data_IF_193146816304
#
_entry.id   IF_193146816304
#
_cell.length_a   1.000
_cell.length_b   1.000
_cell.length_c   1.000
_cell.angle_alpha   90.00
_cell.angle_beta   90.00
_cell.angle_gamma   90.00
#
_symmetry.space_group_name_H-M   'P 1'
#
loop_
_entity.id
_entity.type
_entity.pdbx_description
1 polymer ?
#
# COMPACT_ATOMS: atom_id res chain seq x y z
N UNK A 1 -8.60 -14.43 13.40
CA UNK A 1 -9.82 -14.22 12.89
C UNK A 1 -10.99 -13.46 13.51
N UNK A 2 -10.79 -13.17 14.99
CA UNK A 2 -12.34 -12.81 15.63
C UNK A 2 -11.99 -11.05 14.90
N UNK A 3 -11.13 -10.50 15.08
CA UNK A 3 -10.54 -9.17 14.55
C UNK A 3 -11.56 -9.09 13.04
N UNK A 4 -11.35 -10.56 12.35
CA UNK A 4 -12.03 -10.14 10.71
C UNK A 4 -13.44 -10.18 11.00
N UNK A 5 -14.19 -11.16 12.09
CA UNK A 5 -15.47 -11.16 12.11
C UNK A 5 -15.98 -10.30 12.84
N UNK A 6 -15.26 -9.03 14.24
CA UNK A 6 -16.01 -8.42 14.89
C UNK A 6 -15.36 -7.00 14.41
N UNK A 7 -14.73 -6.60 13.63
CA UNK A 7 -14.23 -5.27 13.57
C UNK A 7 -14.54 -4.97 11.72
N UNK A 8 -14.84 -3.49 11.61
CA UNK A 8 -14.88 -2.86 10.07
C UNK A 8 -13.60 -2.76 9.59
N UNK A 9 -12.21 -3.94 9.49
CA UNK A 9 -10.99 -3.50 8.75
C UNK A 9 -10.83 -3.61 7.53
N UNK A 10 -9.78 -3.01 6.53
CA UNK A 10 -9.59 -3.10 5.34
C UNK A 10 -8.65 -4.10 5.34
N UNK A 11 -7.74 -4.92 6.33
CA UNK A 11 -6.82 -5.29 6.09
C UNK A 11 -6.51 -6.14 7.47
N UNK A 12 -5.47 -7.67 6.90
CA UNK A 12 -5.07 -8.46 8.08
C UNK A 12 -3.24 -7.49 7.81
N UNK A 13 -2.72 -7.39 8.56
CA UNK A 13 -1.01 -7.29 8.41
C UNK A 13 -0.31 -7.88 9.31
N UNK A 14 0.64 -8.83 9.22
CA UNK A 14 1.72 -9.31 9.78
C UNK A 14 2.83 -8.82 9.92
N UNK A 15 3.48 -8.40 10.67
CA UNK A 15 5.18 -8.34 10.72
C UNK A 15 6.64 -9.00 10.54
N UNK A 16 7.19 -9.07 10.69
CA UNK A 16 8.53 -9.72 10.53
C UNK A 16 8.68 -11.18 11.49
N UNK A 17 8.13 -11.18 12.53
CA UNK A 17 8.08 -11.93 13.67
C UNK A 17 7.72 -13.36 13.29
N UNK A 18 7.98 -14.42 12.90
CA UNK A 18 7.68 -15.85 12.91
C UNK A 18 8.62 -16.46 14.11
N UNK A 19 9.55 -17.54 13.52
CA UNK A 19 10.81 -17.89 14.35
C UNK A 19 11.27 -16.59 15.15
N UNK A 20 12.05 -16.88 16.22
CA UNK A 20 12.76 -15.72 17.03
C UNK A 20 13.92 -15.69 16.02
N UNK A 21 14.72 -14.32 16.45
CA UNK A 21 15.85 -13.55 15.94
C UNK A 21 16.50 -14.57 16.34
N UNK A 22 17.60 -15.01 16.12
CA UNK A 22 18.82 -15.71 16.77
C UNK A 22 19.62 -14.69 17.71
N UNK A 23 19.24 -14.89 19.29
CA UNK A 23 20.13 -14.16 20.55
C UNK A 23 21.40 -14.37 20.12
N UNK A 24 22.80 -13.47 20.79
CA UNK A 24 23.92 -13.10 20.36
C UNK A 24 24.57 -14.35 20.45
N UNK A 25 24.04 -15.68 21.51
CA UNK A 25 24.66 -16.75 21.61
C UNK A 25 24.27 -18.03 20.82
N UNK A 26 22.99 -17.47 19.65
CA UNK A 26 23.03 -18.58 18.63
C UNK A 26 22.19 -19.95 19.24
N UNK A 27 21.34 -18.92 20.09
CA UNK A 27 20.53 -20.44 21.17
C UNK A 27 20.04 -21.26 20.35
N UNK A 28 20.09 -22.39 20.23
CA UNK A 28 18.97 -23.75 19.06
C UNK A 28 17.91 -23.05 20.35
N UNK A 29 16.86 -23.56 18.99
CA UNK A 29 15.09 -23.68 19.95
C UNK A 29 14.90 -24.48 20.04
N UNK A 30 14.10 -24.67 20.98
CA UNK A 30 13.88 -26.19 21.91
C UNK A 30 12.78 -26.60 20.72
N UNK A 31 12.75 -27.21 19.25
CA UNK A 31 11.55 -27.26 19.11
C UNK A 31 12.43 -29.19 18.43
N UNK A 32 13.34 -29.70 19.00
CA UNK A 32 13.76 -30.76 18.63
C UNK A 32 12.58 -32.15 18.76
N UNK A 33 11.92 -32.06 20.45
CA UNK A 33 11.10 -32.95 20.33
C UNK A 33 9.55 -33.10 19.28
N UNK A 34 9.71 -31.47 19.26
CA UNK A 34 8.09 -31.47 18.07
C UNK A 34 8.93 -31.99 16.91
N UNK A 35 9.31 -31.43 16.66
CA UNK A 35 9.98 -31.85 14.93
C UNK A 35 10.33 -33.97 14.94
N UNK A 36 10.32 -34.16 15.98
CA UNK A 36 10.54 -35.77 16.10
C UNK A 36 9.35 -36.00 16.21
N UNK A 37 7.78 -35.30 16.59
CA UNK A 37 6.75 -36.05 16.68
C UNK A 37 6.11 -35.59 15.37
N UNK A 38 5.84 -34.30 14.70
CA UNK A 38 5.39 -33.71 13.79
C UNK A 38 6.05 -33.56 12.24
N UNK A 39 7.23 -33.70 12.33
CA UNK A 39 8.14 -33.92 11.37
C UNK A 39 8.10 -34.36 9.97
N UNK A 40 7.22 -35.56 9.97
CA UNK A 40 7.07 -36.37 9.57
C UNK A 40 7.22 -36.24 8.03
N UNK A 41 7.94 -36.46 7.05
CA UNK A 41 7.49 -35.72 5.57
C UNK A 41 8.59 -34.98 5.43
N UNK A 42 9.37 -34.40 6.22
CA UNK A 42 10.78 -33.33 5.99
C UNK A 42 12.43 -33.76 6.25
N UNK A 43 12.93 -33.91 5.36
CA UNK A 43 13.84 -34.09 5.36
C UNK A 43 15.04 -33.50 6.58
N UNK A 44 14.94 -32.21 7.00
CA UNK A 44 15.22 -31.39 7.64
C UNK A 44 14.58 -30.71 8.74
N UNK A 45 14.76 -30.16 9.97
CA UNK A 45 13.98 -29.15 10.53
C UNK A 45 13.71 -27.75 10.27
N UNK A 46 14.38 -26.88 9.06
CA UNK A 46 14.71 -25.85 8.91
C UNK A 46 13.28 -25.60 7.83
N UNK A 47 12.82 -27.04 6.87
CA UNK A 47 11.62 -27.28 5.52
C UNK A 47 10.96 -27.30 6.67
N UNK A 48 11.13 -27.81 7.87
CA UNK A 48 9.32 -28.40 8.54
C UNK A 48 9.51 -26.77 9.55
N UNK A 49 10.02 -26.37 9.77
CA UNK A 49 9.94 -25.18 10.67
C UNK A 49 9.15 -23.98 9.38
N UNK A 50 9.78 -24.02 7.79
CA UNK A 50 9.19 -22.73 6.74
C UNK A 50 7.81 -23.54 6.65
N UNK A 51 8.03 -24.93 6.06
CA UNK A 51 6.15 -25.27 6.32
C UNK A 51 5.31 -24.95 7.34
N UNK A 52 5.72 -25.03 8.58
CA UNK A 52 5.10 -24.37 9.76
C UNK A 52 4.06 -23.34 9.55
N UNK A 53 5.12 -22.35 9.16
CA UNK A 53 4.89 -20.74 8.63
C UNK A 53 3.87 -20.53 7.30
N UNK A 54 4.14 -21.67 6.60
CA UNK A 54 3.50 -21.64 5.40
C UNK A 54 2.14 -22.04 5.61
N UNK A 55 1.89 -23.29 6.38
CA UNK A 55 0.54 -23.57 6.90
C UNK A 55 -0.59 -22.01 7.83
N UNK A 56 0.51 -21.56 8.45
CA UNK A 56 -0.13 -20.69 9.49
C UNK A 56 -0.77 -19.15 7.78
N UNK A 57 0.15 -18.78 6.95
CA UNK A 57 0.27 -17.93 5.99
C UNK A 57 -0.82 -18.27 5.71
N UNK A 58 -0.87 -19.03 4.65
CA UNK A 58 -1.98 -20.39 3.96
C UNK A 58 -3.36 -19.92 4.32
N UNK A 59 -3.38 -20.89 5.57
CA UNK A 59 -4.98 -21.22 5.74
C UNK A 59 -5.46 -19.99 6.77
N UNK A 60 -4.66 -18.94 7.28
CA UNK A 60 -5.01 -17.72 8.04
C UNK A 60 -5.87 -16.73 6.49
N UNK A 61 -4.94 -16.97 5.72
CA UNK A 61 -5.51 -16.26 4.00
C UNK A 61 -6.70 -16.49 3.59
N UNK A 62 -7.15 -18.27 3.65
CA UNK A 62 -8.68 -18.81 2.99
C UNK A 62 -9.35 -18.04 3.87
N UNK A 63 -9.27 -18.68 5.56
CA UNK A 63 -10.21 -18.14 6.51
C UNK A 63 -10.49 -16.69 6.30
N UNK A 64 -9.88 -16.21 6.38
CA UNK A 64 -10.20 -14.26 5.75
C UNK A 64 -10.79 -14.09 4.62
N UNK A 65 -10.20 -15.18 3.49
CA UNK A 65 -11.38 -14.62 1.91
C UNK A 65 -12.67 -15.36 2.13
N UNK A 66 -13.00 -16.60 3.03
CA UNK A 66 -14.12 -17.23 3.10
C UNK A 66 -15.01 -16.23 4.30
N UNK A 67 -14.30 -15.44 5.38
CA UNK A 67 -15.75 -14.96 6.03
C UNK A 67 -15.58 -13.34 5.65
N UNK A 68 -14.74 -12.28 5.18
CA UNK A 68 -14.83 -10.98 4.04
C UNK A 68 -13.78 -10.98 2.85
N UNK A 69 -14.37 -11.52 1.93
CA UNK A 69 -13.50 -11.19 0.62
C UNK A 69 -12.38 -10.19 0.36
N UNK A 70 -13.19 -8.92 0.63
CA UNK A 70 -12.70 -7.95 0.60
C UNK A 70 -11.43 -7.25 0.87
N UNK A 71 -11.48 -8.04 2.71
CA UNK A 71 -10.05 -7.39 3.33
C UNK A 71 -8.83 -8.09 2.66
N UNK A 72 -8.07 -7.10 2.27
CA UNK A 72 -6.90 -7.36 2.10
C UNK A 72 -5.67 -8.24 3.38
N UNK A 73 -4.94 -9.04 2.73
CA UNK A 73 -3.56 -9.42 3.40
C UNK A 73 -2.69 -9.91 3.15
N UNK A 74 -1.50 -9.47 4.07
CA UNK A 74 -0.47 -9.19 3.78
C UNK A 74 0.81 -8.92 4.74
N UNK A 75 2.11 -8.74 4.72
CA UNK A 75 3.14 -9.68 5.29
C UNK A 75 4.45 -8.65 5.45
N UNK A 76 4.67 -8.29 6.32
CA UNK A 76 5.67 -6.90 6.20
C UNK A 76 7.09 -8.25 6.75
N UNK A 77 7.88 -9.12 5.97
CA UNK A 77 9.12 -9.45 5.93
C UNK A 77 10.49 -8.69 6.47
N UNK A 78 11.03 -9.40 6.67
CA UNK A 78 13.10 -8.68 6.73
C UNK A 78 13.17 -8.60 5.21
N UNK A 79 13.74 -7.68 5.29
CA UNK A 79 14.35 -7.29 3.66
C UNK A 79 14.82 -8.08 2.62
N UNK A 80 15.84 -8.40 3.35
CA UNK A 80 16.66 -9.86 2.97
C UNK A 80 15.51 -11.19 2.80
N UNK A 81 15.34 -11.82 1.88
CA UNK A 81 14.34 -12.71 1.67
C UNK A 81 15.34 -14.31 1.55
N UNK A 82 16.46 -13.87 0.89
CA UNK A 82 17.78 -15.08 0.92
C UNK A 82 19.21 -14.10 0.28
N UNK A 83 20.26 -14.46 0.78
CA UNK A 83 21.56 -13.98 0.10
C UNK A 83 21.85 -14.89 -0.85
N UNK A 84 22.05 -14.52 -2.17
CA UNK A 84 22.66 -14.96 -3.66
C UNK A 84 23.70 -16.13 -3.72
N UNK A 85 24.77 -16.03 -2.87
CA UNK A 85 25.91 -16.90 -1.92
C UNK A 85 25.35 -18.38 -1.24
N UNK A 86 24.12 -18.20 -1.14
CA UNK A 86 23.27 -19.02 -0.10
C UNK A 86 22.51 -19.76 -0.96
N UNK A 87 21.68 -19.13 -1.38
CA UNK A 87 20.67 -19.42 -2.70
C UNK A 87 20.83 -19.03 -3.77
N UNK A 88 20.89 -18.83 -4.97
CA UNK A 88 21.16 -18.91 -6.47
C UNK A 88 20.20 -17.83 -7.10
N UNK A 89 19.11 -18.30 -6.12
CA UNK A 89 17.59 -17.18 -6.70
C UNK A 89 17.62 -15.61 -5.52
N UNK A 90 18.41 -15.38 -4.89
CA UNK A 90 18.12 -14.68 -3.61
C UNK A 90 19.43 -13.01 -3.88
N UNK A 91 18.99 -12.35 -3.29
CA UNK A 91 19.24 -11.27 -3.45
C UNK A 91 20.94 -10.83 -3.46
N UNK A 92 21.35 -9.67 -4.37
CA UNK A 92 23.04 -10.10 -4.34
C UNK A 92 23.61 -8.73 -2.81
N UNK A 93 23.32 -9.89 -1.30
CA UNK A 93 23.34 -9.46 -0.41
C UNK A 93 24.01 -10.28 0.48
N UNK A 94 24.66 -9.46 1.76
CA UNK A 94 25.42 -10.82 2.64
C UNK A 94 24.75 -10.16 3.99
N UNK A 95 23.63 -10.12 4.04
CA UNK A 95 22.91 -9.85 5.30
C UNK A 95 22.01 -11.14 6.26
N UNK A 96 21.49 -11.20 7.31
CA UNK A 96 20.74 -11.89 7.64
C UNK A 96 19.81 -12.27 6.62
N UNK A 97 19.57 -13.67 6.28
CA UNK A 97 18.40 -13.64 5.48
C UNK A 97 16.80 -14.45 6.19
N UNK A 98 15.77 -13.69 5.93
CA UNK A 98 14.71 -13.81 6.41
C UNK A 98 14.02 -15.46 6.00
N UNK A 99 14.65 -15.91 5.19
CA UNK A 99 14.03 -17.50 4.67
C UNK A 99 14.73 -18.79 5.40
N UNK A 100 16.00 -18.58 5.93
CA UNK A 100 17.26 -19.22 6.58
C UNK A 100 16.92 -19.19 8.30
N UNK A 101 16.61 -18.01 8.58
CA UNK A 101 17.10 -17.83 9.57
C UNK A 101 15.64 -17.46 10.69
N UNK A 102 14.55 -16.80 9.89
CA UNK A 102 12.94 -16.22 10.67
C UNK A 102 12.09 -17.30 9.96
N UNK A 103 12.39 -18.49 8.55
CA UNK A 103 11.65 -19.44 8.03
C UNK A 103 10.35 -18.79 7.41
N UNK A 104 10.42 -17.89 7.02
CA UNK A 104 10.01 -16.82 6.22
C UNK A 104 10.10 -16.81 4.57
N UNK A 105 9.23 -17.12 4.03
CA UNK A 105 9.21 -17.43 2.47
C UNK A 105 8.36 -16.90 2.05
N UNK A 106 8.87 -15.23 2.03
CA UNK A 106 7.80 -14.53 1.29
C UNK A 106 7.62 -14.25 -0.26
N UNK A 107 8.76 -15.10 -0.41
CA UNK A 107 8.39 -15.20 -2.52
C UNK A 107 7.47 -16.83 -2.63
N UNK A 108 7.69 -17.24 -1.67
CA UNK A 108 6.43 -18.50 -2.08
C UNK A 108 5.12 -18.23 -1.88
N UNK A 109 4.95 -17.21 -0.47
CA UNK A 109 3.44 -16.49 -0.49
C UNK A 109 2.99 -15.60 -1.24
N UNK A 110 3.65 -15.12 -2.14
CA UNK A 110 3.13 -14.39 -3.65
C UNK A 110 3.11 -15.09 -4.27
N UNK A 111 4.04 -16.32 -4.77
CA UNK A 111 3.54 -16.38 -6.21
C UNK A 111 2.38 -17.56 -5.67
N UNK A 112 1.76 -18.40 -4.93
CA UNK A 112 1.14 -19.27 -4.48
C UNK A 112 -0.29 -18.62 -4.16
N UNK A 113 -0.30 -17.14 -4.03
CA UNK A 113 -1.39 -16.22 -3.90
C UNK A 113 -2.06 -16.38 -2.31
N UNK A 114 -1.11 -16.38 -1.46
CA UNK A 114 -1.90 -16.81 -0.08
C UNK A 114 -1.88 -15.18 0.57
N UNK A 115 -1.26 -14.20 -0.07
CA UNK A 115 -1.53 -12.47 0.16
C UNK A 115 -1.66 -12.00 -0.84
N UNK A 116 -2.37 -10.89 -0.18
CA UNK A 116 -2.49 -9.84 -1.46
C UNK A 116 -0.99 -8.95 -2.10
N UNK A 117 -0.63 -8.70 -0.67
CA UNK A 117 1.09 -7.77 -0.61
C UNK A 117 1.96 -8.22 0.24
N UNK A 118 2.93 -7.83 -0.23
CA UNK A 118 4.23 -7.48 0.26
C UNK A 118 4.99 -6.43 0.57
N UNK A 119 5.29 -6.68 2.07
CA UNK A 119 6.22 -5.10 2.74
C UNK A 119 7.76 -5.63 3.27
N UNK A 120 8.29 -5.55 2.15
CA UNK A 120 9.65 -6.48 2.85
C UNK A 120 10.46 -4.69 3.41
N UNK A 121 10.80 -4.90 4.60
CA UNK A 121 11.46 -4.25 5.54
C UNK A 121 12.69 -3.37 4.80
N UNK A 122 12.90 -2.59 3.85
CA UNK A 122 13.88 -2.64 3.13
C UNK A 122 14.57 -1.19 4.07
N UNK A 123 14.94 -1.61 5.34
CA UNK A 123 15.50 -0.09 6.30
C UNK A 123 16.71 0.09 6.24
N UNK A 124 17.60 0.18 4.74
CA UNK A 124 18.76 0.33 4.83
C UNK A 124 18.91 1.58 3.51
N UNK A 125 19.77 2.45 3.45
CA UNK A 125 20.45 3.49 2.98
C UNK A 125 20.71 2.91 1.04
N UNK A 126 21.01 3.55 0.47
CA UNK A 126 21.07 3.36 -0.71
C UNK A 126 23.15 3.39 -1.11
N UNK A 127 23.35 2.58 -1.56
CA UNK A 127 25.26 1.89 -1.63
C UNK A 127 25.45 0.91 -0.26
N UNK A 128 24.30 0.58 0.20
CA UNK A 128 24.47 0.18 1.62
C UNK A 128 25.13 -1.66 1.28
N UNK A 129 26.80 -1.78 1.79
CA UNK A 129 27.13 -2.67 1.36
C UNK A 129 27.03 -4.05 1.43
N UNK A 130 25.78 -4.34 2.29
CA UNK A 130 25.69 -5.90 2.50
C UNK A 130 23.94 -6.20 2.12
N UNK A 131 23.24 -4.69 1.80
CA UNK A 131 21.48 -4.54 1.54
C UNK A 131 21.30 -3.24 0.88
N UNK A 132 22.08 -2.98 0.05
CA UNK A 132 21.84 -1.63 -0.63
C UNK A 132 20.57 -1.65 -0.91
N UNK A 133 19.46 -0.31 -0.87
CA UNK A 133 18.11 -0.28 -0.98
C UNK A 133 17.87 -0.11 -2.31
N UNK A 134 18.58 -0.17 -3.31
CA UNK A 134 18.31 -0.20 -4.74
C UNK A 134 18.28 -1.94 -5.46
N UNK A 135 19.48 -2.71 -4.68
CA UNK A 135 19.66 -4.17 -5.17
C UNK A 135 18.38 -4.62 -4.75
N UNK A 136 17.83 -4.58 -3.55
CA UNK A 136 16.72 -5.18 -2.64
C UNK A 136 14.86 -4.64 -3.66
N UNK A 137 15.36 -3.76 -3.62
CA UNK A 137 13.86 -2.85 -4.62
C UNK A 137 13.72 -3.32 -5.73
N UNK A 138 14.95 -3.77 -6.86
CA UNK A 138 14.88 -4.35 -8.00
C UNK A 138 14.67 -5.99 -7.58
N UNK A 139 15.06 -6.39 -6.77
CA UNK A 139 15.27 -7.94 -6.52
C UNK A 139 13.60 -8.07 -6.18
N UNK A 140 13.23 -7.72 -5.24
CA UNK A 140 11.70 -7.67 -4.83
C UNK A 140 10.65 -7.38 -6.21
N UNK A 141 10.84 -6.30 -6.63
CA UNK A 141 10.21 -5.88 -8.16
C UNK A 141 9.88 -7.38 -9.35
N UNK A 142 10.95 -7.98 -8.67
CA UNK A 142 10.76 -9.40 -9.85
C UNK A 142 9.99 -10.43 -9.14
N UNK A 143 9.81 -10.55 -7.74
CA UNK A 143 9.38 -11.70 -7.27
C UNK A 143 7.65 -11.32 -6.93
N UNK A 144 6.97 -10.35 -7.69
CA UNK A 144 5.95 -10.07 -7.07
C UNK A 144 4.64 -10.86 -7.66
N UNK A 145 5.11 -11.75 -8.58
CA UNK A 145 3.72 -12.74 -9.16
C UNK A 145 2.80 -12.18 -9.17
N UNK A 146 2.51 -10.93 -9.53
CA UNK A 146 0.74 -10.62 -9.73
C UNK A 146 0.47 -9.46 -8.34
N UNK A 147 1.27 -9.85 -7.63
CA UNK A 147 0.87 -9.26 -5.75
C UNK A 147 0.90 -7.91 -5.79
N UNK A 148 0.37 -7.28 -5.48
CA UNK A 148 1.32 -5.70 -4.43
C UNK A 148 2.80 -5.95 -3.73
N UNK A 149 3.83 -4.96 -4.00
CA UNK A 149 4.63 -4.92 -3.31
C UNK A 149 4.52 -3.23 -2.96
N UNK A 150 4.77 -3.08 -1.88
CA UNK A 150 4.89 -1.97 -0.99
C UNK A 150 6.44 -2.00 -0.03
N UNK A 151 6.68 -0.80 -0.28
CA UNK A 151 8.41 -1.23 0.15
C UNK A 151 8.20 -0.52 1.56
N UNK A 152 8.90 -1.13 2.65
CA UNK A 152 8.97 -0.50 4.16
C UNK A 152 9.82 0.51 4.47
N UNK A 153 9.99 1.09 4.36
CA UNK A 153 11.10 2.61 4.80
C UNK A 153 11.29 2.75 6.37
N UNK A 154 12.52 2.64 6.59
CA UNK A 154 13.45 2.87 7.70
C UNK A 154 12.97 4.27 8.26
N UNK A 155 11.45 5.10 8.15
CA UNK A 155 11.55 6.12 8.74
C UNK A 155 12.63 6.94 9.96
N UNK A 156 12.32 6.03 10.74
CA UNK A 156 12.65 6.34 12.35
C UNK A 156 14.51 6.33 12.22
N UNK A 157 14.89 6.17 11.01
CA UNK A 157 16.95 5.98 11.02
C UNK A 157 17.43 7.09 10.58
N UNK A 158 16.06 8.21 9.84
CA UNK A 158 16.75 9.83 9.25
C UNK A 158 17.15 10.47 9.85
N UNK A 159 17.46 10.16 11.52
CA UNK A 159 18.62 11.01 12.59
C UNK A 159 19.97 9.87 12.46
N UNK A 160 20.24 9.17 12.08
CA UNK A 160 21.16 8.50 12.70
C UNK A 160 22.78 8.81 11.66
N UNK A 161 23.74 8.81 12.78
CA UNK A 161 24.80 9.55 12.43
C UNK A 161 25.42 8.41 12.10
N UNK A 162 25.25 7.69 10.40
CA UNK A 162 25.75 6.80 9.79
C UNK A 162 25.36 6.77 8.42
N UNK A 163 26.41 6.62 7.54
CA UNK A 163 26.61 6.57 6.06
C UNK A 163 25.24 6.32 6.08
N UNK A 164 25.05 7.16 5.06
CA UNK A 164 23.85 6.69 3.74
C UNK A 164 22.70 7.45 4.83
N UNK A 165 22.56 7.18 5.79
CA UNK A 165 21.57 8.34 7.14
C UNK A 165 21.63 9.42 7.36
N UNK A 166 23.33 10.04 7.29
CA UNK A 166 23.51 11.18 6.82
C UNK A 166 22.79 12.43 6.29
N UNK A 167 22.20 11.58 5.22
CA UNK A 167 21.82 12.53 3.96
C UNK A 167 20.28 12.13 4.47
N UNK A 168 19.78 13.73 4.50
CA UNK A 168 18.22 13.67 5.02
C UNK A 168 17.28 13.64 3.96
N UNK A 169 18.07 13.59 2.86
CA UNK A 169 16.95 13.30 1.48
C UNK A 169 17.03 12.17 1.34
N UNK A 170 17.61 10.85 2.15
CA UNK A 170 17.54 9.42 1.60
C UNK A 170 16.03 9.09 1.86
N UNK A 171 15.51 9.19 2.27
CA UNK A 171 14.03 8.61 2.00
C UNK A 171 13.38 9.51 0.78
N UNK A 172 13.47 10.72 0.46
CA UNK A 172 12.44 11.06 -0.39
C UNK A 172 13.18 10.55 -2.23
N UNK A 173 14.72 10.52 -2.10
CA UNK A 173 15.58 9.65 -2.82
C UNK A 173 14.58 8.36 -3.03
N UNK A 174 14.62 7.25 -1.98
CA UNK A 174 14.05 6.21 -2.24
C UNK A 174 12.77 6.09 -2.92
N UNK A 175 11.60 7.35 -2.26
CA UNK A 175 10.21 7.13 -3.33
C UNK A 175 10.43 7.66 -4.53
N UNK A 176 11.26 8.91 -4.79
CA UNK A 176 11.75 8.59 -5.99
C UNK A 176 11.99 7.66 -7.25
N UNK A 177 12.98 6.97 -6.72
CA UNK A 177 13.24 6.05 -7.40
C UNK A 177 12.72 4.62 -7.20
N UNK A 178 11.60 4.29 -6.44
CA UNK A 178 10.35 3.61 -6.61
C UNK A 178 9.74 3.87 -7.31
N UNK A 179 9.20 5.31 -7.47
CA UNK A 179 8.54 5.45 -8.74
C UNK A 179 9.10 5.74 -9.80
N UNK A 180 10.23 4.71 -10.50
CA UNK A 180 10.67 5.09 -11.62
C UNK A 180 10.07 3.23 -11.94
N UNK A 181 9.78 2.40 -10.68
CA UNK A 181 9.69 0.54 -11.42
C UNK A 181 8.39 0.86 -11.58
N UNK A 182 7.92 -0.57 -11.95
CA UNK A 182 6.85 -0.98 -12.49
C UNK A 182 5.87 -1.45 -11.68
N UNK A 183 6.64 -2.38 -11.13
CA UNK A 183 6.12 -3.26 -10.32
C UNK A 183 5.82 -2.67 -8.99
N UNK A 184 5.93 -1.35 -8.32
CA UNK A 184 6.01 -1.30 -7.32
C UNK A 184 4.54 -0.33 -6.49
N UNK A 185 3.67 -0.75 -5.60
CA UNK A 185 2.60 0.05 -5.79
C UNK A 185 2.63 1.15 -4.40
N UNK A 186 3.63 1.37 -3.76
CA UNK A 186 4.01 2.36 -2.93
C UNK A 186 4.91 1.99 -1.60
N UNK A 187 4.41 2.60 -0.46
CA UNK A 187 5.41 2.93 0.73
C UNK A 187 4.85 2.71 2.03
N UNK A 188 5.60 1.91 2.96
CA UNK A 188 4.99 2.12 4.08
C UNK A 188 6.25 2.66 5.18
N UNK A 189 5.82 3.27 6.20
CA UNK A 189 6.68 3.64 6.59
C UNK A 189 7.04 3.56 8.27
N UNK A 190 7.66 2.91 8.88
CA UNK A 190 8.07 2.78 10.70
C UNK A 190 9.09 3.98 11.03
N UNK A 191 7.87 5.11 11.56
CA UNK A 191 6.86 4.12 12.06
C UNK A 191 6.43 5.59 11.72
N UNK A 192 4.78 5.51 12.72
CA UNK A 192 3.79 6.96 12.49
C UNK A 192 4.39 8.14 13.25
N UNK A 193 4.93 7.61 14.13
CA UNK A 193 5.92 8.73 15.25
C UNK A 193 6.87 9.10 14.43
N UNK A 194 7.50 8.85 13.87
CA UNK A 194 8.71 9.04 12.87
C UNK A 194 8.12 10.34 12.22
N UNK A 195 7.37 10.22 11.28
CA UNK A 195 6.33 10.68 10.53
C UNK A 195 5.75 12.35 11.23
N UNK A 196 5.25 11.84 12.42
CA UNK A 196 4.90 12.95 13.21
C UNK A 196 5.46 14.03 14.38
N UNK A 197 6.56 13.52 14.47
CA UNK A 197 7.83 14.35 15.18
C UNK A 197 8.58 14.89 13.79
N UNK A 198 8.29 14.66 12.69
CA UNK A 198 9.02 15.83 11.63
C UNK A 198 10.54 15.26 11.57
N UNK A 199 10.98 13.77 11.80
CA UNK A 199 12.04 13.65 11.77
C UNK A 199 12.52 14.53 10.71
N UNK A 200 13.92 14.94 10.68
CA UNK A 200 14.66 15.62 9.74
C UNK A 200 13.74 16.13 8.70
N UNK A 201 12.66 16.77 8.86
CA UNK A 201 11.67 17.50 7.69
C UNK A 201 10.99 16.35 6.70
N UNK A 202 10.86 14.88 7.31
CA UNK A 202 10.58 14.14 6.23
C UNK A 202 8.61 14.25 6.07
N UNK A 203 7.96 14.46 7.24
CA UNK A 203 6.96 15.13 6.80
C UNK A 203 6.70 16.27 5.42
N UNK A 204 7.30 17.06 5.69
CA UNK A 204 7.33 18.47 5.12
C UNK A 204 7.51 17.88 3.74
N UNK A 205 8.85 17.30 3.17
CA UNK A 205 8.77 16.95 2.04
C UNK A 205 7.88 15.59 1.59
N UNK A 206 7.35 15.43 2.30
CA UNK A 206 6.29 13.89 1.93
C UNK A 206 4.73 14.46 1.70
N UNK A 207 4.67 16.16 2.80
CA UNK A 207 3.19 16.75 2.29
C UNK A 207 3.37 17.83 1.38
N UNK A 208 4.79 18.42 0.80
CA UNK A 208 4.57 19.52 0.02
C UNK A 208 5.12 19.33 -1.75
N UNK A 209 5.87 17.69 -1.49
CA UNK A 209 6.63 17.57 -2.71
C UNK A 209 6.03 16.08 -3.24
N UNK A 210 5.89 15.23 -2.10
CA UNK A 210 5.86 13.22 -2.67
C UNK A 210 4.30 13.11 -3.04
N UNK A 211 3.79 13.42 -1.81
CA UNK A 211 2.42 13.09 -1.43
C UNK A 211 1.66 14.33 -1.60
N UNK A 212 1.59 15.41 -2.12
CA UNK A 212 0.86 16.57 -2.56
C UNK A 212 -0.70 16.31 -2.48
N UNK A 213 -0.81 15.74 -3.35
CA UNK A 213 -2.07 15.49 -3.87
C UNK A 213 -2.72 14.31 -3.27
N UNK A 214 -4.78 14.42 -3.14
CA UNK A 214 -5.05 13.59 -2.47
C UNK A 214 -4.79 12.19 -3.90
N UNK A 215 -4.72 11.00 -3.68
CA UNK A 215 -4.85 10.03 -4.37
C UNK A 215 -5.71 8.60 -3.53
N UNK A 216 -6.25 7.93 -4.74
CA UNK A 216 -6.86 6.88 -3.69
C UNK A 216 -5.06 5.32 -3.98
N UNK A 217 -5.52 4.61 -3.05
CA UNK A 217 -4.96 3.26 -3.21
C UNK A 217 -4.75 2.63 -4.25
N UNK A 218 -3.47 1.80 -4.89
CA UNK A 218 -4.19 1.12 -5.97
C UNK A 218 -5.04 -0.16 -6.08
N UNK A 219 -5.98 -0.41 -7.16
CA UNK A 219 -6.84 -1.38 -7.10
C UNK A 219 -5.67 -3.03 -7.03
N UNK A 220 -7.10 -3.94 -6.47
CA UNK A 220 -6.20 -5.37 -6.67
C UNK A 220 -7.20 -5.89 -7.49
N UNK A 221 -7.02 -6.12 -8.82
CA UNK A 221 -8.23 -6.91 -9.61
C UNK A 221 -8.55 -8.28 -9.07
N UNK A 222 -7.51 -9.01 -8.87
CA UNK A 222 -7.72 -10.35 -8.65
C UNK A 222 -8.80 -10.41 -7.04
N UNK A 223 -8.54 -9.34 -6.45
CA UNK A 223 -9.88 -9.70 -5.28
C UNK A 223 -11.39 -9.13 -6.38
N UNK A 224 -11.26 -7.60 -6.78
CA UNK A 224 -12.50 -7.13 -7.51
C UNK A 224 -12.16 -6.28 -8.45
N UNK A 225 -12.44 -6.91 -9.93
CA UNK A 225 -12.07 -5.44 -10.65
C UNK A 225 -13.63 -5.23 -11.56
N UNK A 226 -14.57 -5.21 -10.70
CA UNK A 226 -15.91 -4.77 -11.24
C UNK A 226 -16.22 -3.21 -10.68
N UNK A 227 -16.04 -2.19 -11.07
CA UNK A 227 -16.22 -0.64 -10.79
C UNK A 227 -18.10 -0.66 -10.09
N UNK A 228 -18.22 -0.12 -9.63
CA UNK A 228 -19.44 0.47 -9.29
C UNK A 228 -20.54 1.14 -10.10
N UNK A 229 -21.53 1.01 -10.62
CA UNK A 229 -22.27 2.44 -11.65
C UNK A 229 -21.89 3.79 -10.91
N UNK A 230 -21.67 4.82 -12.03
CA UNK A 230 -21.70 5.76 -11.92
C UNK A 230 -23.18 6.48 -11.63
N UNK A 231 -22.47 8.01 -10.85
CA UNK A 231 -23.21 8.96 -10.40
C UNK A 231 -23.94 9.64 -11.09
N UNK A 232 -24.87 9.75 -11.27
CA UNK A 232 -25.86 10.52 -12.41
C UNK A 232 -26.28 11.91 -11.82
N UNK A 233 -26.85 12.98 -12.86
CA UNK A 233 -27.70 13.66 -12.37
C UNK A 233 -27.12 15.15 -11.56
N UNK A 234 -25.54 15.44 -12.04
CA UNK A 234 -24.90 16.02 -11.31
C UNK A 234 -25.21 17.67 -11.81
N UNK A 235 -25.73 18.15 -10.59
CA UNK A 235 -26.17 19.91 -11.01
C UNK A 235 -25.17 20.76 -10.31
N UNK A 236 -25.00 22.16 -10.21
CA UNK A 236 -24.32 23.10 -9.43
C UNK A 236 -25.06 24.30 -9.48
N UNK A 237 -25.06 24.80 -8.27
CA UNK A 237 -25.60 25.66 -7.67
C UNK A 237 -24.26 26.78 -7.10
N UNK A 238 -24.19 28.05 -7.67
CA UNK A 238 -23.41 28.78 -7.68
C UNK A 238 -23.87 29.76 -6.54
N UNK A 239 -23.32 30.01 -5.36
CA UNK A 239 -23.63 31.32 -4.12
C UNK A 239 -23.86 32.42 -5.15
N UNK A 240 -24.44 33.50 -4.19
CA UNK A 240 -25.10 34.75 -4.71
C UNK A 240 -23.60 35.62 -4.90
N UNK A 241 -22.85 35.76 -3.98
CA UNK A 241 -21.51 36.19 -3.68
C UNK A 241 -19.83 35.31 -4.91
N UNK A 242 -20.79 34.73 -5.52
CA UNK A 242 -19.80 33.74 -6.19
C UNK A 242 -18.97 33.26 -6.15
N UNK A 243 -18.49 33.15 -4.73
CA UNK A 243 -17.41 32.56 -3.73
C UNK A 243 -17.41 31.10 -4.14
N UNK A 244 -18.53 30.52 -3.95
CA UNK A 244 -18.54 29.12 -3.72
C UNK A 244 -19.65 28.32 -5.05
N UNK A 245 -19.22 26.91 -5.63
CA UNK A 245 -20.94 26.29 -6.16
C UNK A 245 -20.50 24.98 -5.40
N UNK A 246 -21.73 24.70 -5.14
CA UNK A 246 -22.43 23.67 -4.01
C UNK A 246 -22.57 22.53 -5.49
N UNK A 247 -22.36 21.57 -5.49
CA UNK A 247 -22.69 20.40 -6.59
C UNK A 247 -23.54 19.78 -5.66
N UNK A 248 -24.47 18.99 -6.02
CA UNK A 248 -24.93 17.51 -5.98
C UNK A 248 -25.42 16.68 -6.92
N UNK A 249 -25.37 14.91 -6.64
CA UNK A 249 -25.84 14.38 -7.59
C UNK A 249 -26.70 13.22 -6.93
N UNK A 250 -27.05 12.40 -7.96
CA UNK A 250 -27.78 11.01 -7.29
C UNK A 250 -27.20 10.19 -7.31
N UNK A 251 -27.25 8.99 -6.48
CA UNK A 251 -26.70 7.12 -6.29
C UNK A 251 -27.72 6.75 -7.40
N UNK A 252 -26.64 5.86 -7.79
CA UNK A 252 -27.85 5.06 -8.63
C UNK A 252 -28.31 3.42 -7.94
N UNK A 253 -28.80 3.04 -7.91
CA UNK A 253 -28.86 1.70 -7.91
C UNK A 253 -28.21 0.96 -7.48
N UNK A 254 -27.29 0.90 -6.79
CA UNK A 254 -25.62 -0.16 -6.52
C UNK A 254 -25.76 -0.22 -5.29
N UNK A 255 -25.32 -1.15 -4.43
CA UNK A 255 -24.89 -1.05 -3.32
C UNK A 255 -23.71 -1.29 -2.59
N UNK A 256 -22.99 -1.33 -3.84
CA UNK A 256 -21.27 -1.63 -4.08
C UNK A 256 -20.86 -0.55 -3.69
N UNK A 257 -21.39 0.57 -4.03
CA UNK A 257 -20.69 2.04 -3.62
C UNK A 257 -20.47 2.25 -2.27
N UNK A 258 -19.13 2.35 -2.14
CA UNK A 258 -18.86 3.09 -0.70
C UNK A 258 -18.08 4.78 -0.52
N UNK A 259 -18.02 5.11 -2.04
CA UNK A 259 -18.11 6.88 -1.64
C UNK A 259 -17.88 7.34 -3.37
N UNK A 260 -17.53 8.46 -2.90
CA UNK A 260 -17.39 9.58 -4.17
C UNK A 260 -15.95 10.36 -4.72
N UNK A 261 -15.87 10.18 -5.80
CA UNK A 261 -14.84 11.15 -5.63
C UNK A 261 -15.22 12.53 -6.50
N UNK A 262 -14.90 14.00 -6.33
CA UNK A 262 -15.13 14.74 -7.14
C UNK A 262 -13.71 15.55 -7.46
N UNK A 263 -13.95 15.92 -8.53
CA UNK A 263 -12.92 16.61 -10.13
C UNK A 263 -13.32 17.70 -10.37
N UNK A 264 -12.22 18.84 -10.77
CA UNK A 264 -12.59 20.21 -11.42
C UNK A 264 -11.41 20.18 -12.36
N UNK A 265 -11.85 20.60 -13.07
CA UNK A 265 -11.35 20.93 -14.70
C UNK A 265 -11.30 22.49 -14.98
N UNK A 266 -10.31 23.26 -15.65
CA UNK A 266 -10.38 24.40 -16.01
C UNK A 266 -10.68 24.70 -17.44
N UNK A 267 -11.40 25.54 -18.16
CA UNK A 267 -11.44 25.39 -19.97
C UNK A 267 -9.85 25.44 -20.42
N UNK A 268 -10.33 24.71 -21.44
CA UNK A 268 -8.70 24.23 -22.45
C UNK A 268 -8.22 22.96 -21.72
N UNK A 269 -8.92 21.91 -20.49
CA UNK A 269 -8.39 21.05 -20.27
C UNK A 269 -9.34 19.45 -20.84
N UNK A 270 -8.37 18.51 -20.41
CA UNK A 270 -9.18 17.44 -20.91
C UNK A 270 -10.14 16.95 -19.45
N UNK A 271 -11.10 16.50 -19.91
CA UNK A 271 -11.07 15.55 -18.53
C UNK A 271 -10.26 13.99 -18.21
N UNK A 272 -9.45 13.91 -17.60
CA UNK A 272 -9.28 13.06 -16.89
C UNK A 272 -8.88 12.60 -15.47
N UNK A 273 -9.84 11.62 -15.25
CA UNK A 273 -9.51 11.20 -13.72
C UNK A 273 -8.30 10.50 -13.06
N UNK A 274 -7.40 10.07 -13.91
CA UNK A 274 -6.33 10.53 -13.35
C UNK A 274 -5.12 11.31 -12.94
N UNK A 275 -5.58 12.48 -13.57
CA UNK A 275 -4.67 12.86 -12.58
C UNK A 275 -5.08 13.98 -11.15
N UNK A 276 -4.53 13.42 -10.22
CA UNK A 276 -4.79 13.59 -8.99
C UNK A 276 -5.03 15.00 -8.71
N UNK A 277 -3.79 15.84 -9.35
CA UNK A 277 -4.31 17.26 -9.08
C UNK A 277 -6.02 18.17 -9.41
N UNK A 278 -6.29 17.49 -10.29
CA UNK A 278 -7.83 17.53 -10.38
C UNK A 278 -8.69 16.95 -9.04
N UNK A 279 -8.59 16.21 -8.48
CA UNK A 279 -9.22 15.73 -7.29
C UNK A 279 -9.36 16.78 -6.15
N UNK A 280 -10.76 17.03 -6.03
CA UNK A 280 -10.81 18.30 -5.22
C UNK A 280 -11.43 17.05 -3.59
N UNK A 281 -12.12 16.51 -3.62
CA UNK A 281 -12.46 15.58 -2.85
C UNK A 281 -12.59 13.97 -2.62
N UNK A 282 -11.99 13.14 -1.77
CA UNK A 282 -12.55 11.78 -1.97
C UNK A 282 -13.51 11.95 -0.46
N UNK A 283 -14.72 10.87 -0.70
CA UNK A 283 -15.61 10.54 0.49
C UNK A 283 -15.86 9.24 0.23
N UNK A 284 -15.55 8.55 1.49
CA UNK A 284 -15.77 6.61 2.00
C UNK A 284 -17.26 6.68 2.45
N UNK A 285 -18.09 8.18 2.15
CA UNK A 285 -19.37 8.05 2.22
C UNK A 285 -20.47 7.55 1.52
N UNK A 286 -21.15 6.68 1.19
CA UNK A 286 -21.92 6.28 -0.01
C UNK A 286 -23.41 7.39 0.24
N UNK A 287 -23.34 7.74 1.09
CA UNK A 287 -24.99 9.36 1.41
C UNK A 287 -23.94 10.37 1.09
N UNK A 288 -22.64 10.56 1.19
CA UNK A 288 -22.05 12.11 0.65
C UNK A 288 -22.47 12.44 -1.01
N UNK A 289 -23.09 12.81 -1.11
CA UNK A 289 -24.14 13.42 -2.18
C UNK A 289 -23.76 14.55 -2.84
N UNK A 290 -23.72 15.62 -1.99
CA UNK A 290 -23.31 16.84 -1.78
C UNK A 290 -21.77 16.88 -1.22
N UNK A 291 -20.94 18.53 -2.65
CA UNK A 291 -20.20 18.61 -1.57
C UNK A 291 -19.98 20.64 -2.26
N UNK A 292 -19.54 21.35 -1.40
CA UNK A 292 -19.25 22.71 -1.86
C UNK A 292 -18.01 23.23 -2.29
N UNK A 293 -17.58 23.31 -3.42
CA UNK A 293 -16.47 23.93 -4.29
C UNK A 293 -15.50 25.44 -3.23
N UNK A 294 -14.95 26.06 -2.58
CA UNK A 294 -15.25 27.09 -2.08
C UNK A 294 -14.02 27.75 -2.61
N UNK A 295 -13.11 27.10 -3.66
CA UNK A 295 -12.44 27.74 -4.03
C UNK A 295 -12.40 28.41 -5.83
N UNK A 296 -13.66 28.25 -5.98
CA UNK A 296 -14.08 29.28 -7.62
C UNK A 296 -13.49 30.59 -7.49
N UNK A 297 -13.17 30.94 -8.15
CA UNK A 297 -12.82 32.44 -8.63
C UNK A 297 -13.83 33.05 -9.62
N UNK A 298 -13.56 34.62 -8.93
CA UNK A 298 -14.19 35.69 -10.36
C UNK A 298 -13.62 35.56 -11.85
N UNK A 299 -14.52 35.18 -12.73
CA UNK A 299 -14.15 34.82 -14.07
C UNK A 299 -13.81 33.39 -14.49
N UNK A 300 -13.70 32.54 -13.78
CA UNK A 300 -13.36 31.40 -13.58
C UNK A 300 -14.29 30.28 -14.13
N UNK A 301 -14.28 29.17 -15.45
CA UNK A 301 -14.44 28.48 -15.85
C UNK A 301 -14.53 27.06 -15.76
N UNK A 302 -14.79 26.42 -15.03
CA UNK A 302 -14.88 24.96 -14.11
C UNK A 302 -15.76 23.93 -14.95
N UNK A 303 -15.27 22.86 -14.81
CA UNK A 303 -15.89 21.83 -15.44
C UNK A 303 -15.87 20.43 -14.53
N UNK A 304 -17.09 19.92 -13.91
CA UNK A 304 -16.66 19.25 -12.82
C UNK A 304 -17.49 18.08 -13.12
N UNK A 305 -17.14 16.60 -12.96
CA UNK A 305 -17.25 15.52 -12.58
C UNK A 305 -17.57 15.01 -11.49
N UNK A 306 -18.30 13.66 -11.42
CA UNK A 306 -18.24 13.02 -9.67
C UNK A 306 -18.11 11.32 -10.34
N UNK A 307 -17.02 10.45 -9.74
CA UNK A 307 -16.94 9.19 -9.80
C UNK A 307 -17.37 8.76 -8.30
N UNK A 308 -18.22 7.37 -8.44
CA UNK A 308 -17.90 6.19 -7.56
C UNK A 308 -17.10 5.69 -7.42
N UNK A 309 -16.74 4.90 -5.94
CA UNK A 309 -15.74 3.95 -5.88
C UNK A 309 -16.28 2.81 -4.85
N UNK A 310 -15.84 1.99 -4.93
CA UNK A 310 -16.38 0.56 -4.19
C UNK A 310 -15.89 0.23 -2.70
N UNK A 311 -15.80 -0.28 -2.08
CA UNK A 311 -15.10 -0.55 -0.88
C UNK A 311 -13.26 -1.24 -1.01
N UNK A 312 -13.14 -1.48 -2.69
CA UNK A 312 -11.68 -1.97 -3.20
C UNK A 312 -11.30 -1.03 -3.91
N UNK A 313 -11.84 -0.15 -4.27
CA UNK A 313 -11.50 1.64 -4.90
C UNK A 313 -11.36 1.29 -6.01
N UNK A 314 -12.26 0.42 -6.60
CA UNK A 314 -12.72 0.40 -8.42
C UNK A 314 -13.30 1.66 -8.52
N UNK A 315 -13.07 2.60 -9.41
CA UNK A 315 -13.33 3.63 -9.88
C UNK A 315 -14.30 4.02 -10.89
N UNK A 316 -15.65 3.61 -11.18
CA UNK A 316 -16.95 4.19 -11.94
C UNK A 316 -16.33 4.90 -12.92
N UNK A 317 -17.35 5.02 -14.23
CA UNK A 317 -16.99 6.11 -15.09
C UNK A 317 -17.59 7.14 -14.25
N UNK A 318 -17.35 8.65 -15.35
CA UNK A 318 -18.04 9.65 -14.73
C UNK A 318 -18.97 10.09 -14.76
N UNK A 319 -19.65 10.37 -13.84
CA UNK A 319 -21.18 11.57 -14.00
C UNK A 319 -21.34 12.06 -15.60
N UNK A 320 -22.00 12.63 -15.83
CA UNK A 320 -22.33 13.75 -16.74
C UNK A 320 -21.55 15.25 -16.46
N UNK A 321 -20.70 15.87 -17.24
CA UNK A 321 -19.96 17.00 -16.85
C UNK A 321 -20.85 18.00 -16.53
N UNK A 322 -20.57 18.86 -15.48
CA UNK A 322 -21.13 20.23 -15.08
C UNK A 322 -20.30 21.39 -15.44
N UNK A 323 -20.66 22.14 -16.33
CA UNK A 323 -19.89 23.45 -16.58
C UNK A 323 -20.55 24.35 -15.61
N UNK A 324 -19.52 25.38 -14.95
CA UNK A 324 -19.68 26.46 -14.25
C UNK A 324 -18.99 27.39 -15.00
N UNK A 325 -19.89 28.96 -14.85
CA UNK A 325 -18.88 29.84 -15.80
C UNK A 325 -19.16 31.02 -14.70
N UNK A 326 -18.12 31.80 -13.94
CA UNK A 326 -18.35 33.03 -13.15
C UNK A 326 -17.93 34.03 -14.33
N UNK A 327 -19.25 35.21 -14.57
CA UNK A 327 -19.10 36.55 -14.97
C UNK A 327 -18.30 37.32 -14.11
#
# INVERSE_FOLDING_TARGET
>A
MDVVKNYDVDGIHFDDYFYPYPDARNTALPDAPTFHQFGRGFANIHDWRRNNVDLLIRDLGIAIKKEKPFIKYGISPFGIWDNKRDNPDGSNTSGLSGYRTLYADGVKWMKEGWIDYINPQIYFPFNNRAAAFEILLEWWEKHTYGRHFYVGHGAYRVTEKRPGWTDKGQIPKQVRHLRDQHEVQGSIYFSSKSLMDNLAGLRDSMQYDLYRYKALPPTMAWIDSIPPQSPYGLQAHVSSNRKSATLVWQKPNDEQIYGYIIYRFEKGENVNTANAERILQISYDDSYLQYTDNTIKPGGHYFYVVTAIDRMKNESNISNIREVILP
#
